data_IF_150921554684
#
_entry.id   IF_150921554684
#
_cell.length_a   1.000
_cell.length_b   1.000
_cell.length_c   1.000
_cell.angle_alpha   90.00
_cell.angle_beta   90.00
_cell.angle_gamma   90.00
#
_symmetry.space_group_name_H-M   'P 1'
#
loop_
_entity.id
_entity.type
_entity.pdbx_description
1 polymer ?
#
# COMPACT_ATOMS: atom_id res chain seq x y z
N UNK A 1 21.81 -38.17 3.79
CA UNK A 1 21.78 -36.88 3.98
C UNK A 1 22.39 -36.65 5.43
N UNK A 2 23.60 -35.70 5.01
CA UNK A 2 25.02 -35.64 6.04
C UNK A 2 23.95 -34.71 7.51
N UNK A 3 23.49 -35.69 8.85
CA UNK A 3 22.85 -34.89 9.49
C UNK A 3 24.04 -33.69 10.11
N UNK A 4 25.47 -33.09 9.81
CA UNK A 4 26.04 -32.43 10.34
C UNK A 4 25.19 -31.29 9.56
N UNK A 5 25.11 -31.23 8.23
CA UNK A 5 24.59 -30.35 7.05
C UNK A 5 23.17 -29.98 7.28
N UNK A 6 22.64 -30.83 7.91
CA UNK A 6 21.45 -30.65 8.35
C UNK A 6 20.62 -30.08 9.99
N UNK A 7 22.01 -30.29 10.67
CA UNK A 7 22.43 -29.29 11.92
C UNK A 7 23.28 -27.99 11.15
N UNK A 8 24.00 -27.76 10.76
CA UNK A 8 24.17 -26.28 9.84
C UNK A 8 22.98 -25.69 9.53
N UNK A 9 22.32 -26.33 8.62
CA UNK A 9 21.21 -25.30 8.00
C UNK A 9 20.11 -25.09 8.91
N UNK A 10 19.84 -26.02 9.99
CA UNK A 10 18.95 -25.41 11.19
C UNK A 10 19.28 -24.70 11.70
N UNK A 11 20.41 -23.99 12.12
CA UNK A 11 21.27 -23.10 13.20
C UNK A 11 21.31 -22.13 12.46
N UNK A 12 21.83 -21.96 10.92
CA UNK A 12 21.75 -20.65 10.02
C UNK A 12 20.16 -20.06 9.62
N UNK A 13 19.22 -20.99 9.88
CA UNK A 13 17.44 -20.22 9.62
C UNK A 13 17.52 -19.78 10.92
N UNK A 14 17.81 -20.46 12.41
CA UNK A 14 17.42 -20.40 13.75
C UNK A 14 18.21 -18.71 13.52
N UNK A 15 19.09 -18.25 13.24
CA UNK A 15 20.07 -17.22 13.86
C UNK A 15 19.41 -16.64 12.80
N UNK A 16 19.12 -16.38 11.47
CA UNK A 16 18.19 -15.56 10.74
C UNK A 16 17.15 -14.95 11.20
N UNK A 17 16.27 -16.29 11.70
CA UNK A 17 14.91 -15.50 12.22
C UNK A 17 15.06 -14.71 13.87
N UNK A 18 15.90 -15.01 14.55
CA UNK A 18 16.47 -14.41 15.64
C UNK A 18 17.40 -12.82 14.98
N UNK A 19 17.98 -13.28 14.18
CA UNK A 19 18.10 -11.16 13.97
C UNK A 19 17.23 -10.34 13.16
N UNK A 20 16.43 -10.80 12.55
CA UNK A 20 14.78 -10.57 11.89
C UNK A 20 14.26 -9.73 12.90
N UNK A 21 13.86 -10.86 13.45
CA UNK A 21 13.20 -10.52 15.19
C UNK A 21 13.71 -9.50 15.68
N UNK A 22 15.08 -8.93 16.08
CA UNK A 22 15.99 -8.10 16.96
C UNK A 22 15.63 -6.83 16.04
N UNK A 23 15.60 -6.83 14.67
CA UNK A 23 15.59 -5.71 14.05
C UNK A 23 14.52 -5.23 13.88
N UNK A 24 13.12 -5.91 14.10
CA UNK A 24 11.61 -5.50 14.17
C UNK A 24 11.57 -4.83 15.20
N UNK A 25 11.94 -5.72 16.56
CA UNK A 25 12.20 -5.13 18.15
C UNK A 25 12.60 -3.25 18.17
N UNK A 26 13.98 -3.77 16.95
CA UNK A 26 14.39 -2.10 17.24
C UNK A 26 13.96 -1.16 16.48
N UNK A 27 13.40 -1.45 15.50
CA UNK A 27 12.72 -0.33 14.69
C UNK A 27 11.35 -0.40 15.50
N UNK A 28 10.80 -0.64 16.07
CA UNK A 28 9.36 -0.84 17.14
C UNK A 28 9.55 0.26 18.12
N UNK A 29 10.41 0.35 18.42
CA UNK A 29 11.48 1.20 19.98
C UNK A 29 11.40 2.64 19.61
N UNK A 30 11.33 3.22 18.17
CA UNK A 30 11.10 4.09 17.48
C UNK A 30 9.94 4.94 18.04
N UNK A 31 9.45 5.33 19.42
CA UNK A 31 8.01 6.42 19.72
C UNK A 31 8.37 7.67 18.62
N UNK A 32 7.51 7.22 17.61
CA UNK A 32 7.85 8.79 16.82
C UNK A 32 6.95 9.55 17.24
N UNK A 33 7.30 10.69 17.29
CA UNK A 33 7.19 12.00 18.36
C UNK A 33 5.44 12.17 17.10
N UNK A 34 4.34 12.82 18.12
CA UNK A 34 3.34 12.66 17.33
C UNK A 34 2.90 13.76 16.84
N UNK A 35 2.97 13.42 15.36
CA UNK A 35 2.54 13.57 14.17
C UNK A 35 1.09 13.28 13.36
N UNK A 36 0.24 14.17 14.31
CA UNK A 36 -1.28 13.60 13.75
C UNK A 36 -1.04 14.45 12.67
N UNK A 37 -1.32 13.65 11.05
CA UNK A 37 -1.63 14.51 10.30
C UNK A 37 -2.77 14.97 10.41
N UNK A 38 -2.35 16.59 9.97
CA UNK A 38 -3.49 17.88 9.67
C UNK A 38 -4.93 16.96 8.89
N UNK A 39 -5.39 16.30 9.28
CA UNK A 39 -6.56 16.42 8.61
C UNK A 39 -7.01 17.36 7.43
N UNK A 40 -6.51 16.90 6.09
CA UNK A 40 -6.98 18.22 5.03
C UNK A 40 -8.77 18.33 5.13
N UNK A 41 -8.84 19.68 5.62
CA UNK A 41 -10.34 19.76 6.18
C UNK A 41 -11.12 19.71 4.77
N UNK A 42 -9.97 19.63 3.34
CA UNK A 42 -10.57 19.25 2.42
C UNK A 42 -10.92 18.52 1.66
N UNK A 43 -11.25 17.05 2.29
CA UNK A 43 -11.37 16.12 1.92
C UNK A 43 -12.79 15.44 1.97
N UNK A 44 -13.87 16.74 1.64
CA UNK A 44 -15.13 17.20 1.66
C UNK A 44 -15.99 16.20 0.81
N UNK A 45 -15.22 15.84 -0.26
CA UNK A 45 -15.78 14.97 -1.23
C UNK A 45 -14.63 14.91 -2.25
N UNK A 46 -13.55 14.18 -2.24
CA UNK A 46 -12.63 13.57 -3.37
C UNK A 46 -13.52 12.25 -4.17
N UNK A 47 -13.81 12.79 -5.45
CA UNK A 47 -15.06 11.60 -6.20
C UNK A 47 -14.28 10.48 -6.44
N UNK A 48 -12.67 10.55 -6.23
CA UNK A 48 -11.16 9.84 -6.36
C UNK A 48 -11.09 9.09 -5.22
N UNK A 49 -11.89 9.42 -4.47
CA UNK A 49 -11.34 8.65 -3.19
C UNK A 49 -12.58 6.94 -3.30
N UNK A 50 -13.51 8.03 -3.51
CA UNK A 50 -15.27 7.00 -3.74
C UNK A 50 -14.94 5.69 -4.82
N UNK A 51 -14.40 6.32 -6.18
CA UNK A 51 -13.92 5.34 -6.62
C UNK A 51 -12.84 4.70 -6.86
N UNK A 52 -11.60 4.96 -5.69
CA UNK A 52 -10.56 3.96 -5.35
C UNK A 52 -11.18 3.00 -4.01
N UNK A 53 -12.65 3.16 -3.73
CA UNK A 53 -13.56 2.49 -3.14
C UNK A 53 -14.23 1.35 -3.03
N UNK A 54 -14.61 2.03 -4.39
CA UNK A 54 -15.19 1.04 -5.28
C UNK A 54 -14.29 -0.07 -5.84
N UNK A 55 -13.26 0.30 -6.55
CA UNK A 55 -12.15 -0.65 -6.93
C UNK A 55 -11.81 -1.75 -5.87
N UNK A 56 -11.32 -0.76 -4.86
CA UNK A 56 -11.29 -1.98 -3.47
C UNK A 56 -11.69 -3.20 -3.13
N UNK A 57 -12.99 -2.95 -3.21
CA UNK A 57 -14.34 -3.49 -3.33
C UNK A 57 -14.09 -4.91 -4.29
N UNK A 58 -14.27 -4.75 -5.43
CA UNK A 58 -13.95 -5.78 -6.29
C UNK A 58 -12.61 -6.65 -6.63
N UNK A 59 -11.46 -5.97 -5.72
CA UNK A 59 -10.29 -7.03 -5.32
C UNK A 59 -9.73 -7.36 -6.70
N UNK A 60 -9.41 -8.32 -6.65
CA UNK A 60 -8.68 -8.65 -7.99
C UNK A 60 -9.53 -8.66 -9.00
N UNK A 61 -10.69 -8.48 -9.53
CA UNK A 61 -10.83 -8.43 -10.63
C UNK A 61 -10.88 -6.79 -11.30
N UNK A 62 -10.28 -6.14 -10.13
CA UNK A 62 -10.24 -4.54 -10.20
C UNK A 62 -8.83 -4.63 -11.31
N UNK A 63 -8.08 -5.52 -11.30
CA UNK A 63 -6.43 -5.39 -12.22
C UNK A 63 -7.18 -5.99 -13.36
N UNK A 64 -8.20 -6.03 -13.59
CA UNK A 64 -9.00 -6.73 -14.88
C UNK A 64 -9.77 -5.25 -15.33
N UNK A 65 -10.34 -4.76 -14.84
CA UNK A 65 -11.33 -3.65 -15.08
C UNK A 65 -10.48 -2.18 -15.39
N UNK A 66 -10.57 -1.74 -16.96
CA UNK A 66 -9.69 -0.68 -17.13
C UNK A 66 -10.00 0.85 -16.72
N UNK A 67 -11.92 0.91 -15.85
CA UNK A 67 -12.12 2.35 -15.77
C UNK A 67 -11.63 2.45 -14.22
N UNK A 68 -10.47 0.82 -13.39
CA UNK A 68 -10.02 1.28 -11.98
C UNK A 68 -8.34 1.25 -12.09
N UNK A 69 -8.11 0.52 -13.64
CA UNK A 69 -6.58 0.68 -14.03
C UNK A 69 -6.69 2.14 -14.06
N UNK A 70 -7.58 3.10 -14.79
CA UNK A 70 -7.21 4.87 -14.83
C UNK A 70 -7.20 4.78 -13.40
N UNK A 71 -8.42 4.93 -12.10
CA UNK A 71 -8.53 5.44 -10.98
C UNK A 71 -6.86 5.24 -10.13
N UNK A 72 -6.25 4.23 -10.30
CA UNK A 72 -4.99 3.73 -9.71
C UNK A 72 -4.28 5.02 -10.38
N UNK A 73 -3.78 4.84 -11.63
CA UNK A 73 -3.18 5.89 -12.17
C UNK A 73 -3.12 7.64 -12.03
N UNK A 74 -4.39 7.76 -11.98
CA UNK A 74 -4.50 9.23 -11.41
C UNK A 74 -4.54 9.04 -9.83
N UNK A 75 -4.93 8.44 -9.24
CA UNK A 75 -4.05 8.25 -7.93
C UNK A 75 -2.60 8.29 -7.57
N UNK A 76 -2.07 8.24 -8.72
CA UNK A 76 -0.70 7.56 -8.23
C UNK A 76 -0.07 8.49 -8.75
N UNK A 77 -0.69 9.38 -9.87
CA UNK A 77 0.14 10.55 -10.61
C UNK A 77 -0.31 11.86 -9.59
N UNK A 78 -1.88 11.79 -8.65
CA UNK A 78 -1.72 12.64 -8.15
C UNK A 78 -0.91 12.75 -6.38
N UNK A 79 -0.54 11.65 -6.00
CA UNK A 79 0.61 11.02 -4.76
C UNK A 79 1.71 11.98 -5.60
N UNK A 80 2.07 11.35 -6.85
CA UNK A 80 3.27 12.05 -7.04
C UNK A 80 3.54 13.65 -7.72
N UNK A 81 2.37 14.53 -7.37
CA UNK A 81 2.71 15.50 -7.27
C UNK A 81 2.47 15.49 -9.05
N UNK A 82 2.28 14.72 -9.93
CA UNK A 82 2.04 14.98 -11.87
C UNK A 82 0.56 15.09 -11.78
N UNK A 83 -0.21 16.07 -11.24
CA UNK A 83 -1.64 16.14 -10.99
C UNK A 83 -1.78 17.00 -12.17
N UNK A 84 -2.48 15.81 -13.61
CA UNK A 84 -2.92 16.35 -15.12
C UNK A 84 -4.21 16.81 -14.47
N UNK A 85 -5.05 18.23 -15.24
CA UNK A 85 -6.24 18.53 -14.56
C UNK A 85 -7.02 17.20 -14.85
N UNK A 86 -8.12 17.32 -13.83
CA UNK A 86 -8.90 15.89 -14.36
C UNK A 86 -9.61 15.63 -15.67
N UNK A 87 -9.39 14.53 -16.30
CA UNK A 87 -10.44 14.79 -17.50
C UNK A 87 -11.93 14.50 -17.34
N UNK A 88 -12.54 14.91 -18.18
CA UNK A 88 -14.05 14.90 -18.01
C UNK A 88 -14.83 13.89 -17.71
N UNK A 89 -15.39 13.38 -16.57
CA UNK A 89 -15.78 12.35 -15.65
C UNK A 89 -17.20 11.92 -17.17
N UNK A 90 -16.82 10.79 -17.82
CA UNK A 90 -18.06 10.42 -18.46
C UNK A 90 -19.33 10.47 -17.79
N UNK A 91 -20.17 11.54 -17.87
CA UNK A 91 -21.40 11.44 -17.43
C UNK A 91 -22.11 10.01 -18.50
N UNK A 92 -21.96 9.23 -17.82
CA UNK A 92 -23.26 7.85 -17.76
C UNK A 92 -24.43 8.33 -17.13
N UNK A 93 -25.20 9.30 -18.35
CA UNK A 93 -26.84 10.00 -18.43
C UNK A 93 -27.45 8.64 -18.36
N UNK A 94 -28.41 9.27 -17.41
CA UNK A 94 -29.68 8.63 -17.66
C UNK A 94 -30.50 7.22 -17.45
#
# INVERSE_FOLDING_TARGET
MDGKMLARLGAVVFVAIAITATAIEMTRKEPLPSQQPVRPVQAMRDPLRDAQRRCQQLGQEAASDPACMRVWAETRDRFLGRATPPAPQPQEGR
#
